data_IF_581650360690
#
_entry.id   IF_581650360690
#
_cell.length_a   1.000
_cell.length_b   1.000
_cell.length_c   1.000
_cell.angle_alpha   90.00
_cell.angle_beta   90.00
_cell.angle_gamma   90.00
#
_symmetry.space_group_name_H-M   'P 1'
#
loop_
_entity.id
_entity.type
_entity.pdbx_description
1 polymer ?
#
# COMPACT_ATOMS: atom_id res chain seq x y z
N UNK A 1 -34.03 -3.68 -17.74
CA UNK A 1 -33.60 -2.60 -17.27
C UNK A 1 -33.56 -2.28 -15.88
N UNK A 2 -32.78 -2.76 -14.79
CA UNK A 2 -32.58 -2.04 -13.54
C UNK A 2 -30.87 -2.52 -13.57
N UNK A 3 -30.19 -1.40 -13.48
CA UNK A 3 -29.03 -0.95 -13.36
C UNK A 3 -28.61 -0.91 -11.78
N UNK A 4 -27.51 -1.32 -11.51
CA UNK A 4 -26.95 -1.00 -10.31
C UNK A 4 -26.92 -2.15 -8.81
N UNK A 5 -25.89 -3.32 -9.09
CA UNK A 5 -25.22 -4.40 -8.31
C UNK A 5 -23.65 -3.50 -8.07
N UNK A 6 -23.43 -2.50 -8.54
CA UNK A 6 -22.32 -1.79 -7.89
C UNK A 6 -22.11 -1.61 -6.30
N UNK A 7 -21.75 -2.95 -5.72
CA UNK A 7 -21.75 -2.98 -4.41
C UNK A 7 -20.34 -1.61 -4.05
N UNK A 8 -20.61 -0.80 -3.44
CA UNK A 8 -19.72 0.08 -3.08
C UNK A 8 -18.52 -0.17 -2.50
N UNK A 9 -17.75 -1.40 -3.17
CA UNK A 9 -16.53 -1.20 -3.47
C UNK A 9 -15.06 -0.33 -2.58
N UNK A 10 -15.89 0.79 -2.74
CA UNK A 10 -15.10 2.10 -2.00
C UNK A 10 -16.37 2.18 -0.91
N UNK A 11 -16.54 1.49 0.06
CA UNK A 11 -16.73 2.44 1.74
C UNK A 11 -15.61 2.65 2.33
N UNK A 12 -15.22 3.89 1.60
CA UNK A 12 -14.49 5.24 2.45
C UNK A 12 -15.62 5.90 3.33
N UNK A 13 -14.70 6.23 4.65
CA UNK A 13 -15.11 7.14 5.51
C UNK A 13 -14.30 7.24 6.90
N UNK A 14 -13.57 8.70 6.28
CA UNK A 14 -12.82 9.63 7.50
C UNK A 14 -12.04 8.79 8.30
N UNK A 15 -11.91 7.75 8.87
CA UNK A 15 -11.47 6.75 10.25
C UNK A 15 -11.27 5.25 10.24
N UNK A 16 -11.81 4.69 8.83
CA UNK A 16 -12.19 3.46 8.28
C UNK A 16 -11.17 3.38 7.22
N UNK A 17 -10.00 1.92 7.69
CA UNK A 17 -9.27 1.13 6.78
C UNK A 17 -10.15 0.74 5.28
N UNK A 18 -9.74 0.85 3.84
CA UNK A 18 -10.62 0.17 3.11
C UNK A 18 -10.24 -1.56 3.06
N UNK A 19 -11.27 -2.11 2.27
CA UNK A 19 -11.38 -3.55 2.12
C UNK A 19 -9.90 -4.26 1.71
N UNK A 20 -9.66 -3.11 0.84
CA UNK A 20 -8.20 -3.58 0.20
C UNK A 20 -6.69 -3.34 0.78
N UNK A 21 -7.51 -2.20 2.38
CA UNK A 21 -6.20 -2.05 3.23
C UNK A 21 -5.96 -3.42 4.04
N UNK A 22 -6.85 -3.13 4.65
CA UNK A 22 -7.41 -4.72 5.48
C UNK A 22 -6.64 -5.78 5.08
N UNK A 23 -7.09 -6.06 3.52
CA UNK A 23 -6.70 -7.72 3.08
C UNK A 23 -5.26 -7.26 2.87
N UNK A 24 -4.69 -6.17 2.18
CA UNK A 24 -2.82 -6.19 2.05
C UNK A 24 -2.50 -6.09 3.44
N UNK A 25 -3.17 -5.62 4.49
CA UNK A 25 -2.40 -5.37 5.41
C UNK A 25 -1.75 -6.89 6.48
N UNK A 26 -3.43 -7.38 6.29
CA UNK A 26 -3.48 -8.98 6.46
C UNK A 26 -2.28 -10.01 5.37
N UNK A 27 -2.14 -9.78 4.53
CA UNK A 27 -1.48 -10.69 3.45
C UNK A 27 -2.82 -11.47 2.67
N UNK A 28 -3.35 -10.94 2.65
CA UNK A 28 -4.70 -12.15 2.11
C UNK A 28 -4.73 -12.10 0.39
N UNK A 29 -3.61 -12.16 0.20
CA UNK A 29 -3.26 -12.23 -1.36
C UNK A 29 -4.14 -12.36 -2.83
N UNK A 30 -5.42 -13.58 -2.32
CA UNK A 30 -6.41 -13.92 -2.51
C UNK A 30 -7.65 -12.78 -2.92
N UNK A 31 -7.76 -12.37 -1.68
CA UNK A 31 -8.77 -10.86 -1.45
C UNK A 31 -8.42 -10.01 -1.67
N UNK A 32 -7.20 -9.68 -1.99
CA UNK A 32 -6.41 -8.41 -2.60
C UNK A 32 -6.55 -8.47 -4.31
N UNK A 33 -6.57 -9.76 -4.96
CA UNK A 33 -6.52 -9.83 -6.07
C UNK A 33 -8.04 -9.72 -6.74
N UNK A 34 -9.47 -10.52 -5.56
CA UNK A 34 -10.37 -10.32 -5.86
C UNK A 34 -10.53 -8.95 -6.01
N UNK A 35 -10.50 -7.90 -5.32
CA UNK A 35 -10.70 -6.46 -4.99
C UNK A 35 -9.94 -5.59 -5.76
N UNK A 36 -9.09 -5.77 -6.71
CA UNK A 36 -8.31 -5.30 -7.64
C UNK A 36 -9.14 -5.59 -9.22
N UNK A 37 -9.70 -6.67 -9.10
CA UNK A 37 -10.85 -7.23 -10.10
C UNK A 37 -11.76 -6.43 -10.10
N UNK A 38 -12.25 -6.40 -8.64
CA UNK A 38 -13.44 -5.80 -9.01
C UNK A 38 -13.77 -4.12 -8.97
N UNK A 39 -12.26 -3.47 -9.14
CA UNK A 39 -12.52 -2.34 -9.46
C UNK A 39 -12.04 -1.38 -8.21
N UNK A 40 -11.21 -2.33 -7.12
CA UNK A 40 -11.05 -1.26 -5.93
C UNK A 40 -10.29 0.00 -6.36
N UNK A 41 -10.41 0.68 -5.57
CA UNK A 41 -9.28 1.80 -5.63
C UNK A 41 -7.91 1.68 -5.17
N UNK A 42 -7.11 1.43 -5.83
CA UNK A 42 -5.53 0.94 -5.48
C UNK A 42 -4.96 2.10 -4.43
N UNK A 43 -5.56 3.08 -4.88
CA UNK A 43 -4.25 4.52 -3.95
C UNK A 43 -5.80 5.29 -2.87
N UNK A 44 -6.62 4.45 -2.71
CA UNK A 44 -7.59 4.85 -1.51
C UNK A 44 -6.86 5.15 0.09
N UNK A 45 -7.03 6.16 -0.04
CA UNK A 45 -6.04 7.04 1.13
C UNK A 45 -7.11 7.01 2.31
N UNK A 46 -6.77 6.93 3.56
CA UNK A 46 -7.47 6.97 4.93
C UNK A 46 -7.26 5.83 6.03
N UNK A 47 -7.66 5.83 6.90
CA UNK A 47 -7.89 5.14 7.82
C UNK A 47 -6.35 4.67 8.43
N UNK A 48 -6.45 3.75 9.17
CA UNK A 48 -5.00 3.81 9.87
C UNK A 48 -3.73 3.35 8.91
N UNK A 49 -4.17 2.42 7.89
CA UNK A 49 -2.72 2.49 7.16
C UNK A 49 -2.31 3.31 5.99
N UNK A 50 -3.48 4.34 6.12
CA UNK A 50 -3.19 5.58 4.83
C UNK A 50 -3.38 4.95 3.52
N UNK A 51 -2.21 3.90 3.04
CA UNK A 51 -2.47 3.40 1.47
C UNK A 51 -2.56 1.83 1.54
N UNK A 52 -3.35 1.12 0.46
CA UNK A 52 -2.92 -0.44 0.52
C UNK A 52 -1.74 -1.22 0.10
N UNK A 53 -0.47 -0.17 -0.14
CA UNK A 53 0.93 -0.18 -0.18
C UNK A 53 1.33 -0.62 0.99
N UNK A 54 1.12 1.00 1.71
CA UNK A 54 2.15 1.05 3.30
C UNK A 54 1.32 0.00 3.74
N UNK A 55 0.12 -0.45 4.27
CA UNK A 55 -0.46 -2.12 4.87
C UNK A 55 0.28 -2.98 4.42
N UNK A 56 0.29 -3.49 3.06
CA UNK A 56 1.33 -4.70 2.47
C UNK A 56 3.01 -4.52 2.85
N UNK A 57 3.33 -3.52 3.16
CA UNK A 57 4.78 -2.91 3.74
C UNK A 57 5.13 -3.06 5.12
N UNK A 58 4.15 -2.69 5.68
CA UNK A 58 4.32 -2.83 7.65
C UNK A 58 4.37 -4.31 7.62
N UNK A 59 3.38 -4.93 6.82
CA UNK A 59 3.12 -6.44 7.13
C UNK A 59 3.92 -7.46 6.57
N UNK A 60 5.33 -7.03 5.80
CA UNK A 60 6.29 -7.57 4.61
C UNK A 60 5.60 -8.46 4.12
N UNK A 61 3.99 -8.36 3.58
CA UNK A 61 3.64 -8.82 2.78
C UNK A 61 4.18 -8.53 1.52
N UNK A 62 4.93 -9.36 0.57
CA UNK A 62 6.09 -9.66 -0.50
C UNK A 62 5.06 -9.47 -1.71
N UNK A 63 4.32 -10.67 -1.61
CA UNK A 63 3.20 -11.03 -2.82
C UNK A 63 2.36 -9.74 -3.17
N UNK A 64 1.54 -9.45 -2.00
CA UNK A 64 0.54 -8.32 -1.79
C UNK A 64 1.03 -6.96 -2.72
N UNK A 65 2.31 -6.47 -2.16
CA UNK A 65 3.29 -5.19 -2.27
C UNK A 65 3.25 -5.95 -3.93
N UNK A 66 4.13 -6.47 -4.68
CA UNK A 66 4.35 -6.44 -5.99
C UNK A 66 2.74 -6.73 -6.67
N UNK A 67 1.83 -7.24 -6.30
CA UNK A 67 0.00 -7.36 -6.74
C UNK A 67 -0.47 -5.86 -7.14
N UNK A 68 -0.22 -5.34 -5.76
CA UNK A 68 -0.29 -3.80 -6.03
C UNK A 68 0.80 -2.78 -6.95
N UNK A 69 1.97 -3.16 -6.75
CA UNK A 69 2.57 -2.38 -7.54
C UNK A 69 2.50 -2.38 -8.86
N UNK A 70 1.90 -3.65 -9.26
CA UNK A 70 1.62 -4.75 -10.70
C UNK A 70 0.53 -3.50 -11.63
N UNK A 71 -0.35 -3.17 -10.31
CA UNK A 71 -1.67 -2.64 -10.47
C UNK A 71 -1.61 -1.09 -10.60
N UNK A 72 -0.32 -0.59 -10.81
CA UNK A 72 0.42 1.32 -10.89
C UNK A 72 -0.15 1.67 -9.30
N UNK A 73 0.01 0.65 -8.51
CA UNK A 73 -0.06 2.26 -6.70
C UNK A 73 0.88 2.87 -6.87
N UNK A 74 0.78 4.15 -6.33
CA UNK A 74 1.65 4.94 -5.87
C UNK A 74 2.29 4.62 -5.30
N UNK A 75 3.42 4.57 -5.46
CA UNK A 75 4.80 3.82 -4.83
C UNK A 75 5.07 4.91 -3.48
N UNK A 76 5.38 6.51 -3.78
CA UNK A 76 5.33 7.24 -3.14
C UNK A 76 4.12 7.60 -2.25
N UNK A 77 3.12 7.39 -2.55
CA UNK A 77 1.85 7.72 -1.23
C UNK A 77 1.94 7.94 0.22
N UNK A 78 2.33 8.68 0.80
CA UNK A 78 2.26 8.76 1.99
C UNK A 78 0.98 8.01 2.71
N UNK A 79 1.47 7.21 3.62
CA UNK A 79 0.58 6.46 4.29
C UNK A 79 0.18 7.35 6.10
N UNK A 80 0.86 6.35 6.80
CA UNK A 80 0.50 7.38 8.20
C UNK A 80 1.21 8.03 8.96
N UNK A 81 1.12 9.37 9.27
CA UNK A 81 1.86 10.53 9.58
C UNK A 81 3.13 10.67 8.97
N UNK A 82 2.47 10.55 7.74
CA UNK A 82 3.48 11.10 6.09
C UNK A 82 4.53 10.23 5.88
N UNK A 83 4.52 8.85 6.61
CA UNK A 83 5.67 7.75 6.10
C UNK A 83 5.50 7.46 5.27
N UNK A 84 6.82 6.89 4.16
CA UNK A 84 6.35 6.31 2.93
C UNK A 84 6.53 4.62 3.23
N UNK A 85 5.72 3.97 2.38
CA UNK A 85 5.91 2.30 2.81
C UNK A 85 6.98 2.22 2.32
N UNK A 86 7.82 2.68 1.60
CA UNK A 86 9.74 2.21 1.84
C UNK A 86 10.10 2.29 3.39
N UNK A 87 9.76 3.44 4.33
CA UNK A 87 10.46 3.76 5.65
C UNK A 87 10.06 2.17 6.50
N UNK A 88 8.42 2.26 6.45
CA UNK A 88 8.24 1.17 6.83
C UNK A 88 8.54 -0.28 6.91
N UNK A 89 8.77 -0.56 5.72
CA UNK A 89 9.14 -1.78 5.14
C UNK A 89 10.69 -1.95 5.43
N UNK A 90 11.23 -0.72 5.71
CA UNK A 90 12.90 -0.69 6.35
C UNK A 90 12.94 -0.92 7.59
N UNK A 91 12.20 -0.23 8.45
CA UNK A 91 11.94 -0.62 10.18
C UNK A 91 11.68 -1.69 10.30
N UNK A 92 10.81 -2.45 9.78
CA UNK A 92 10.37 -3.87 9.71
C UNK A 92 11.17 -4.41 9.64
N UNK A 93 12.38 -4.20 8.81
CA UNK A 93 13.39 -5.46 8.32
C UNK A 93 13.17 -6.29 6.83
N UNK A 94 12.06 -5.84 6.51
CA UNK A 94 11.11 -6.51 5.23
C UNK A 94 11.83 -6.40 4.06
N UNK A 95 13.72 -7.27 3.99
CA UNK A 95 14.45 -6.92 2.93
C UNK A 95 14.02 -7.07 1.21
N UNK A 96 12.90 -7.57 1.22
CA UNK A 96 12.42 -7.79 -0.18
C UNK A 96 11.08 -7.03 -0.56
N UNK A 97 10.68 -6.54 0.56
CA UNK A 97 9.66 -5.33 0.08
C UNK A 97 10.12 -4.05 -0.19
N UNK A 98 11.47 -4.02 0.95
CA UNK A 98 11.90 -2.79 0.83
C UNK A 98 13.19 -2.71 -1.20
N UNK A 99 13.33 -3.90 -1.16
CA UNK A 99 13.75 -4.17 -2.82
C UNK A 99 13.24 -3.89 -3.86
N UNK A 100 11.47 -4.33 -3.68
CA UNK A 100 10.73 -4.43 -4.83
C UNK A 100 9.90 -2.84 -4.70
N UNK A 101 9.83 -2.43 -3.80
CA UNK A 101 9.53 -0.51 -3.55
C UNK A 101 10.75 0.37 -4.73
N UNK A 102 12.22 -0.17 -4.39
CA UNK A 102 13.51 0.19 -4.49
C UNK A 102 13.02 0.10 -6.42
N UNK A 103 12.69 -1.47 -6.76
CA UNK A 103 12.82 -1.65 -7.70
C UNK A 103 11.63 -0.70 -8.65
N UNK A 104 10.39 -0.39 -7.95
CA UNK A 104 9.49 -0.16 -8.38
C UNK A 104 9.31 1.64 -8.33
N UNK A 105 10.49 2.20 -7.99
CA UNK A 105 10.84 3.65 -8.19
C UNK A 105 10.13 4.58 -6.55
N UNK A 106 10.51 3.77 -5.72
CA UNK A 106 10.23 4.62 -4.61
C UNK A 106 11.35 5.43 -4.24
N UNK A 107 10.68 7.02 -4.30
CA UNK A 107 12.06 7.99 -3.20
C UNK A 107 12.02 7.60 -1.78
N UNK A 108 13.28 7.59 -1.68
CA UNK A 108 14.00 7.60 -0.63
C UNK A 108 13.68 9.09 0.40
N UNK A 109 12.52 9.69 0.23
CA UNK A 109 11.77 10.95 0.33
C UNK A 109 12.39 11.69 1.76
N UNK A 110 13.16 12.32 1.37
CA UNK A 110 13.72 14.00 1.59
C UNK A 110 13.64 12.80 3.34
N UNK A 111 15.06 12.84 3.45
CA UNK A 111 15.75 12.61 4.79
C UNK A 111 15.09 13.80 5.88
N UNK A 112 14.73 13.46 6.57
CA UNK A 112 14.22 14.31 7.66
C UNK A 112 15.72 13.94 8.93
N UNK A 113 16.61 15.40 8.26
CA UNK A 113 18.21 15.46 9.57
C UNK A 113 18.33 14.24 9.12
N UNK A 114 19.52 13.84 8.51
CA UNK A 114 21.18 13.17 8.38
C UNK A 114 21.44 11.82 8.00
N UNK A 115 22.76 12.24 6.94
CA UNK A 115 23.31 10.64 6.77
C UNK A 115 23.08 9.98 5.59
N UNK A 116 22.36 10.63 4.50
CA UNK A 116 23.37 10.38 2.89
C UNK A 116 24.66 10.00 2.96
N UNK A 117 25.23 9.02 3.80
CA UNK A 117 26.65 8.26 2.85
C UNK A 117 26.33 6.96 1.99
N UNK A 118 26.41 8.03 0.69
CA UNK A 118 26.86 6.55 -0.36
C UNK A 118 28.20 6.53 0.03
N UNK A 119 28.71 5.87 -0.15
CA UNK A 119 30.03 4.97 0.26
C UNK A 119 30.52 4.83 -1.90
#
# INVERSE_FOLDING_TARGET
MLHGKGAYVNTLGGDYSSELQVASGGGHVRVVEMLLNAGAYVNAQGGYYGTALYAASIGGHQQVVKMLLDTSADVNAPGEEDRSALFVASEGGHRQVVKLLLDAGANLGKCGHQRCRRR
#
